data_IF_634656576553
#
_entry.id   IF_634656576553
#
_cell.length_a   1.000
_cell.length_b   1.000
_cell.length_c   1.000
_cell.angle_alpha   90.00
_cell.angle_beta   90.00
_cell.angle_gamma   90.00
#
_symmetry.space_group_name_H-M   'P 1'
#
loop_
_entity.id
_entity.type
_entity.pdbx_description
1 polymer ?
#
# COMPACT_ATOMS: atom_id res chain seq x y z
N UNK A 1 -23.59 -6.91 15.31
CA UNK A 1 -22.58 -6.33 14.92
C UNK A 1 -22.24 -5.01 16.61
N UNK A 2 -21.35 -5.50 17.01
CA UNK A 2 -21.16 -4.20 17.95
C UNK A 2 -20.31 -3.11 17.38
N UNK A 3 -20.73 -2.00 17.25
CA UNK A 3 -20.27 -0.58 17.41
C UNK A 3 -19.52 -0.21 18.32
N UNK A 4 -18.16 0.05 17.50
CA UNK A 4 -16.86 0.67 18.33
C UNK A 4 -17.62 2.65 18.82
N UNK A 5 -17.17 2.90 20.00
CA UNK A 5 -17.89 4.26 20.31
C UNK A 5 -16.71 5.05 19.81
N UNK A 6 -16.60 5.62 18.76
CA UNK A 6 -15.69 7.23 18.22
C UNK A 6 -15.64 7.85 19.28
N UNK A 7 -14.49 8.64 19.22
CA UNK A 7 -14.08 9.84 20.40
C UNK A 7 -14.98 10.71 20.61
N UNK A 8 -15.65 10.92 22.11
CA UNK A 8 -16.86 11.83 21.93
C UNK A 8 -16.65 12.48 22.28
N UNK A 9 -16.26 13.47 20.73
CA UNK A 9 -15.43 14.92 20.84
C UNK A 9 -16.65 15.85 21.80
N UNK A 10 -18.14 15.31 21.95
CA UNK A 10 -18.83 16.54 22.35
C UNK A 10 -19.02 16.49 23.60
N UNK A 11 -18.50 14.84 24.62
CA UNK A 11 -17.96 15.59 25.89
C UNK A 11 -16.30 15.88 26.20
N UNK A 12 -15.39 16.01 25.12
CA UNK A 12 -14.34 16.51 25.41
C UNK A 12 -14.47 18.02 24.99
N UNK A 13 -15.56 18.80 24.49
CA UNK A 13 -16.04 19.93 24.53
C UNK A 13 -16.51 20.76 25.89
N UNK A 14 -17.06 20.01 26.60
CA UNK A 14 -17.88 19.93 27.35
C UNK A 14 -16.76 20.39 28.28
N UNK A 15 -16.08 19.27 28.46
CA UNK A 15 -15.29 19.38 29.34
C UNK A 15 -14.44 20.35 29.21
N UNK A 16 -13.71 20.80 28.69
CA UNK A 16 -13.08 21.82 28.16
C UNK A 16 -13.25 23.37 28.44
N UNK A 17 -14.39 23.54 27.99
CA UNK A 17 -15.28 24.61 28.37
C UNK A 17 -15.63 24.56 29.74
N UNK A 18 -15.74 23.67 30.31
CA UNK A 18 -16.00 24.26 31.77
C UNK A 18 -15.01 24.54 32.80
N UNK A 19 -13.67 23.92 32.04
CA UNK A 19 -12.11 24.29 32.92
C UNK A 19 -11.93 25.77 32.84
N UNK A 20 -11.98 26.15 31.06
CA UNK A 20 -11.59 27.46 30.65
C UNK A 20 -12.30 28.32 31.55
N UNK A 21 -13.95 27.85 31.85
CA UNK A 21 -14.80 29.13 32.20
C UNK A 21 -14.67 29.09 33.83
N UNK A 22 -14.23 27.98 34.68
CA UNK A 22 -13.88 28.40 35.93
C UNK A 22 -12.16 29.03 35.85
N UNK A 23 -11.41 29.11 35.30
CA UNK A 23 -10.24 29.62 34.78
C UNK A 23 -10.66 30.99 34.83
N UNK A 24 -11.62 31.62 33.60
CA UNK A 24 -11.86 33.00 33.86
C UNK A 24 -12.48 33.28 35.03
N UNK A 25 -13.35 32.29 36.05
CA UNK A 25 -13.88 33.29 37.25
C UNK A 25 -12.75 33.35 38.06
N UNK A 26 -12.00 32.27 38.42
CA UNK A 26 -10.59 32.27 39.08
C UNK A 26 -9.74 34.02 39.00
N UNK A 27 -9.72 33.91 37.84
CA UNK A 27 -8.81 35.20 37.07
C UNK A 27 -10.01 36.22 37.37
N UNK A 28 -10.88 36.16 37.96
CA UNK A 28 -11.56 37.55 38.32
C UNK A 28 -11.46 37.70 39.77
N UNK A 29 -11.57 36.78 40.63
CA UNK A 29 -11.72 36.72 42.22
C UNK A 29 -10.44 36.17 42.89
N UNK A 30 -9.26 35.83 42.10
CA UNK A 30 -7.75 35.72 42.92
C UNK A 30 -6.29 35.66 41.59
N UNK A 31 -6.73 36.97 40.89
CA UNK A 31 -5.19 36.18 39.78
C UNK A 31 -4.22 35.97 39.94
N UNK A 32 -3.50 35.99 41.37
CA UNK A 32 -2.06 35.13 41.44
C UNK A 32 -2.63 33.83 41.21
N UNK A 33 -3.35 33.05 41.92
CA UNK A 33 -3.45 31.91 41.83
C UNK A 33 -4.21 30.95 40.41
N UNK A 34 -5.05 31.89 39.78
CA UNK A 34 -5.52 31.40 38.40
C UNK A 34 -4.13 31.48 37.34
N UNK A 35 -2.90 32.60 37.52
CA UNK A 35 -1.75 31.98 36.98
C UNK A 35 -0.91 31.06 37.11
N UNK A 36 -0.66 30.36 38.90
CA UNK A 36 -0.70 29.30 38.85
C UNK A 36 -1.20 27.66 38.56
N UNK A 37 -2.39 28.06 38.44
CA UNK A 37 -3.49 26.91 37.86
C UNK A 37 -2.88 26.93 36.39
N UNK A 38 -2.80 27.90 35.35
CA UNK A 38 -2.47 27.92 34.11
C UNK A 38 -1.14 27.02 34.08
N UNK A 39 0.11 27.50 34.92
CA UNK A 39 1.57 26.78 34.63
C UNK A 39 1.58 25.59 34.62
N UNK A 40 0.59 25.45 35.75
CA UNK A 40 0.83 23.47 36.37
C UNK A 40 -0.52 22.83 34.96
N UNK A 41 -1.39 23.68 34.66
CA UNK A 41 -2.48 22.94 33.65
C UNK A 41 -1.36 22.75 32.44
N UNK A 42 -0.65 23.90 31.64
CA UNK A 42 0.08 23.98 30.91
C UNK A 42 1.09 22.60 30.59
N UNK A 43 2.17 22.43 31.82
CA UNK A 43 3.14 21.99 32.03
C UNK A 43 2.60 20.24 31.94
N UNK A 44 1.23 20.29 32.79
CA UNK A 44 1.22 18.59 32.57
C UNK A 44 0.54 18.23 31.39
N UNK A 45 -0.19 19.34 30.37
CA UNK A 45 -0.97 19.13 29.62
C UNK A 45 0.21 18.85 28.25
N UNK A 46 1.58 19.59 28.42
CA UNK A 46 2.57 19.70 27.17
C UNK A 46 3.23 18.14 27.50
N UNK A 47 3.66 18.00 28.96
CA UNK A 47 3.82 16.07 29.13
C UNK A 47 2.68 14.91 28.21
N UNK A 48 1.27 15.37 28.92
CA UNK A 48 0.82 14.65 28.19
C UNK A 48 -0.06 14.37 26.69
N UNK A 49 0.44 15.64 25.91
CA UNK A 49 0.38 15.48 25.14
C UNK A 49 1.36 15.68 24.21
N UNK A 50 2.41 15.66 24.68
CA UNK A 50 3.52 15.60 24.03
C UNK A 50 4.15 14.14 23.73
N UNK A 51 3.82 13.27 25.05
CA UNK A 51 3.73 11.69 25.01
C UNK A 51 2.92 11.28 23.55
N UNK A 52 1.65 11.71 23.55
CA UNK A 52 1.03 11.28 22.64
C UNK A 52 1.37 11.57 21.19
N UNK A 53 2.49 12.75 20.56
CA UNK A 53 2.87 12.50 19.45
C UNK A 53 3.42 12.21 19.44
N UNK A 54 4.68 12.26 20.20
CA UNK A 54 5.70 11.35 20.47
C UNK A 54 5.45 9.94 19.45
N UNK A 55 4.65 9.37 20.37
CA UNK A 55 3.55 7.97 20.06
C UNK A 55 3.47 8.19 18.24
N UNK A 56 2.72 9.15 17.81
CA UNK A 56 2.12 9.15 16.75
C UNK A 56 3.13 8.88 15.50
N UNK A 57 4.03 10.03 16.27
CA UNK A 57 5.27 9.72 14.99
C UNK A 57 6.02 8.78 14.71
N UNK A 58 5.83 7.86 15.81
CA UNK A 58 6.55 6.35 15.79
C UNK A 58 5.41 5.37 15.72
N UNK A 59 4.20 5.94 15.57
CA UNK A 59 2.70 4.51 14.73
C UNK A 59 2.81 4.92 13.30
N UNK A 60 3.41 5.84 12.87
CA UNK A 60 3.23 6.07 11.40
C UNK A 60 4.39 5.41 11.04
N UNK A 61 5.49 4.76 11.14
CA UNK A 61 6.28 4.28 11.32
C UNK A 61 6.19 3.08 11.23
N UNK A 62 5.28 2.22 12.06
CA UNK A 62 4.72 1.17 12.20
C UNK A 62 3.42 0.65 11.46
N UNK A 63 2.78 1.51 10.85
CA UNK A 63 1.79 1.19 9.73
C UNK A 63 2.24 0.78 8.74
N UNK A 64 3.73 1.09 8.12
CA UNK A 64 4.21 0.32 7.02
C UNK A 64 5.08 -1.01 7.31
N UNK A 65 4.92 -1.38 8.22
CA UNK A 65 5.41 -2.63 8.70
C UNK A 65 4.67 -4.06 8.67
N UNK A 66 4.45 -4.56 7.49
CA UNK A 66 3.30 -5.47 7.45
C UNK A 66 4.47 -6.84 8.11
N UNK A 67 4.37 -7.30 9.04
CA UNK A 67 5.64 -8.33 9.12
C UNK A 67 5.61 -9.70 8.23
N UNK A 68 6.37 -9.91 7.46
CA UNK A 68 6.96 -11.65 7.52
C UNK A 68 8.15 -11.93 8.23
N UNK A 69 8.05 -13.00 8.90
CA UNK A 69 9.48 -12.84 9.99
C UNK A 69 10.37 -13.63 9.43
N UNK A 70 10.72 -13.68 8.51
CA UNK A 70 11.99 -14.24 7.57
C UNK A 70 12.57 -13.68 6.28
N UNK A 71 11.70 -12.23 5.65
CA UNK A 71 12.04 -11.93 4.66
C UNK A 71 13.45 -10.36 5.11
N UNK A 72 13.24 -10.34 6.24
CA UNK A 72 13.73 -8.97 6.95
C UNK A 72 14.84 -8.84 7.54
N UNK A 73 15.70 -10.02 7.80
CA UNK A 73 16.91 -10.39 8.45
C UNK A 73 17.56 -9.51 7.91
N UNK A 74 17.93 -9.50 6.46
CA UNK A 74 19.19 -8.99 5.65
C UNK A 74 18.73 -7.58 5.62
N UNK A 75 17.86 -7.14 5.09
CA UNK A 75 17.38 -5.81 5.40
C UNK A 75 17.48 -4.62 6.59
N UNK A 76 17.38 -5.58 7.85
CA UNK A 76 17.56 -5.28 9.01
C UNK A 76 18.66 -5.27 9.20
N UNK A 77 19.96 -6.55 9.06
CA UNK A 77 21.13 -6.14 9.46
C UNK A 77 21.84 -5.52 8.71
N UNK A 78 21.88 -4.89 7.53
CA UNK A 78 21.99 -4.13 6.25
C UNK A 78 21.48 -2.28 6.74
N UNK A 79 20.56 -2.31 7.27
CA UNK A 79 20.07 -0.82 8.08
C UNK A 79 20.41 -0.79 9.54
N UNK A 80 21.50 -1.55 10.12
CA UNK A 80 21.40 -1.11 11.54
C UNK A 80 22.96 -0.91 11.09
N UNK A 81 23.82 -1.67 10.53
CA UNK A 81 24.97 -1.26 9.83
C UNK A 81 25.22 -0.34 8.91
N UNK A 82 23.90 0.10 8.32
CA UNK A 82 23.80 1.84 8.17
C UNK A 82 24.03 3.17 8.63
N UNK A 83 23.19 2.49 10.24
CA UNK A 83 22.73 3.20 10.99
C UNK A 83 23.93 3.59 12.22
N UNK A 84 24.99 2.63 12.16
CA UNK A 84 26.20 2.57 12.77
C UNK A 84 27.13 3.31 12.29
N UNK A 85 27.29 2.82 10.94
CA UNK A 85 28.26 3.99 10.02
C UNK A 85 27.73 5.87 10.30
N UNK A 86 26.83 5.73 9.91
CA UNK A 86 26.22 7.34 10.02
C UNK A 86 26.79 7.72 11.13
N UNK A 87 26.76 7.15 12.51
CA UNK A 87 26.71 7.52 13.86
C UNK A 87 28.41 7.91 14.23
N UNK A 88 29.28 6.73 12.97
CA UNK A 88 30.51 6.98 13.28
C UNK A 88 31.28 7.90 12.39
N UNK A 89 30.89 7.78 11.48
CA UNK A 89 30.28 9.31 10.24
C UNK A 89 30.74 10.42 11.41
N UNK A 90 29.11 10.77 11.91
CA UNK A 90 29.05 12.34 12.45
C UNK A 90 29.96 12.59 13.63
N UNK A 91 30.06 11.21 14.09
CA UNK A 91 31.03 11.55 15.49
C UNK A 91 32.71 11.83 14.91
N UNK A 92 32.64 11.16 13.80
CA UNK A 92 34.47 11.50 13.46
C UNK A 92 34.52 13.01 13.09
N UNK A 93 33.58 13.59 12.22
CA UNK A 93 32.72 14.89 11.85
C UNK A 93 32.97 15.68 12.78
N UNK A 94 32.44 15.48 14.39
CA UNK A 94 32.10 16.48 15.37
C UNK A 94 33.79 16.06 16.15
N UNK A 95 34.36 15.36 16.10
CA UNK A 95 35.62 14.83 16.65
C UNK A 95 36.75 16.46 15.72
N UNK A 96 36.17 15.97 15.22
CA UNK A 96 37.07 16.91 13.69
C UNK A 96 37.02 18.20 13.87
N UNK A 97 35.68 18.66 13.88
CA UNK A 97 35.48 20.10 14.10
C UNK A 97 35.99 20.49 15.56
N UNK A 98 35.59 19.88 16.62
CA UNK A 98 36.79 20.14 17.92
C UNK A 98 37.75 20.33 17.73
N UNK A 99 38.87 19.44 17.08
CA UNK A 99 40.51 19.87 16.97
C UNK A 99 40.67 21.31 16.28
N UNK A 100 39.56 21.29 14.79
CA UNK A 100 39.74 22.96 14.56
C UNK A 100 39.90 23.68 15.71
N UNK A 101 38.69 23.79 16.09
CA UNK A 101 38.27 25.02 16.99
C UNK A 101 39.42 24.98 18.33
N UNK A 102 40.10 23.69 18.47
CA UNK A 102 41.28 24.05 19.45
C UNK A 102 42.30 24.94 18.95
N UNK A 103 42.78 24.26 17.14
CA UNK A 103 44.00 24.35 16.31
C UNK A 103 43.94 26.45 16.65
N UNK A 104 42.54 26.53 16.32
CA UNK A 104 41.68 28.08 16.02
C UNK A 104 41.84 29.04 17.40
N UNK A 105 41.44 28.00 18.23
CA UNK A 105 42.01 28.90 19.88
C UNK A 105 43.44 28.98 20.37
N UNK A 106 43.91 28.03 19.74
CA UNK A 106 45.54 28.08 20.13
C UNK A 106 46.30 29.05 19.58
N UNK A 107 46.17 29.75 17.99
CA UNK A 107 46.72 29.81 16.99
C UNK A 107 46.36 31.71 17.42
N UNK A 108 45.32 31.92 18.11
CA UNK A 108 44.33 33.22 18.21
C UNK A 108 45.38 33.19 19.51
N UNK A 109 45.33 32.14 20.89
CA UNK A 109 45.97 32.82 22.19
C UNK A 109 47.72 33.27 21.41
N UNK A 110 48.24 32.67 20.70
CA UNK A 110 49.87 32.98 20.07
C UNK A 110 49.82 34.41 19.42
N UNK A 111 48.52 34.59 18.81
CA UNK A 111 48.52 36.18 18.34
C UNK A 111 48.24 37.02 19.09
N UNK A 112 47.60 37.06 20.10
CA UNK A 112 47.34 37.46 21.28
C UNK A 112 48.59 37.81 22.16
N UNK A 113 49.57 37.00 22.14
CA UNK A 113 50.50 37.44 22.99
C UNK A 113 52.05 37.43 22.45
N UNK A 114 52.39 38.33 21.37
CA UNK A 114 53.51 38.52 20.60
C UNK A 114 54.71 38.66 21.38
N UNK A 115 54.95 39.13 23.06
CA UNK A 115 56.07 38.78 23.26
C UNK A 115 56.05 37.33 24.30
N UNK A 116 55.16 36.07 23.65
CA UNK A 116 56.06 35.01 24.14
C UNK A 116 57.11 34.33 24.17
N UNK A 117 57.56 33.47 25.02
CA UNK A 117 59.02 33.01 24.76
C UNK A 117 59.05 32.32 23.40
N UNK A 118 60.05 32.17 22.78
CA UNK A 118 60.38 31.82 21.80
C UNK A 118 60.49 30.06 22.16
N UNK A 119 60.58 29.88 23.13
CA UNK A 119 60.75 28.51 23.21
C UNK A 119 58.65 27.68 23.55
N UNK A 120 58.35 28.35 23.98
CA UNK A 120 56.71 28.84 23.78
C UNK A 120 56.32 28.62 22.49
N UNK A 121 56.37 29.35 21.75
CA UNK A 121 56.10 29.24 20.67
C UNK A 121 56.20 28.47 19.77
N UNK A 122 57.45 27.82 20.09
CA UNK A 122 57.99 26.39 19.27
C UNK A 122 57.35 25.19 19.60
N UNK A 123 57.13 25.27 21.13
CA UNK A 123 56.01 24.12 22.18
C UNK A 123 54.44 24.30 21.15
N UNK A 124 54.09 25.32 21.19
CA UNK A 124 52.92 25.50 20.66
C UNK A 124 52.70 25.27 19.74
N UNK A 125 53.69 25.23 17.96
CA UNK A 125 53.26 24.94 17.21
C UNK A 125 53.39 23.64 16.68
N UNK A 126 54.17 23.16 17.52
CA UNK A 126 54.73 21.75 17.90
C UNK A 126 53.48 21.25 18.09
N UNK A 127 52.49 21.27 18.99
CA UNK A 127 51.02 20.90 19.33
C UNK A 127 49.72 21.11 17.87
N UNK A 128 50.23 21.77 17.89
CA UNK A 128 49.14 22.62 16.46
C UNK A 128 49.66 21.37 15.19
N UNK A 129 50.45 21.16 14.79
CA UNK A 129 51.18 19.85 13.99
C UNK A 129 50.29 18.77 14.34
N UNK A 130 50.55 18.25 15.71
CA UNK A 130 50.08 16.99 16.07
C UNK A 130 48.78 17.56 15.85
N UNK A 131 48.12 18.36 16.25
CA UNK A 131 46.50 18.29 16.06
C UNK A 131 45.90 18.44 14.58
N UNK A 132 46.75 18.94 13.44
CA UNK A 132 46.78 19.19 12.51
C UNK A 132 46.83 17.71 12.01
N UNK A 133 47.46 16.86 12.09
CA UNK A 133 47.59 15.25 11.72
C UNK A 133 46.60 14.37 12.17
N UNK A 134 45.95 14.80 13.81
CA UNK A 134 44.93 14.40 14.25
C UNK A 134 43.45 14.06 13.71
N UNK A 135 43.64 15.62 13.11
CA UNK A 135 42.08 16.22 12.44
C UNK A 135 42.70 15.59 10.95
N UNK A 136 43.59 15.26 10.24
CA UNK A 136 43.60 14.59 9.18
C UNK A 136 43.27 13.27 8.89
N UNK A 137 43.65 12.40 10.20
CA UNK A 137 43.50 10.87 10.43
C UNK A 137 41.72 11.06 10.71
N UNK A 138 41.37 11.53 11.20
CA UNK A 138 39.89 11.49 11.85
C UNK A 138 39.28 12.22 10.77
N UNK A 139 39.63 13.23 9.68
CA UNK A 139 38.71 13.42 8.54
C UNK A 139 38.60 12.14 7.47
N UNK A 140 39.69 11.52 7.37
CA UNK A 140 39.80 10.44 6.72
C UNK A 140 39.03 9.04 6.78
N UNK A 141 38.74 9.02 8.08
CA UNK A 141 37.67 8.33 9.03
C UNK A 141 36.39 8.54 8.62
N UNK A 142 36.19 9.84 8.88
CA UNK A 142 34.84 10.14 8.24
C UNK A 142 34.43 9.80 6.71
N UNK A 143 35.64 10.67 5.97
CA UNK A 143 35.39 10.33 4.58
C UNK A 143 35.06 8.58 4.29
N UNK A 144 35.80 7.34 4.86
CA UNK A 144 35.94 6.53 4.75
C UNK A 144 34.07 5.42 5.31
N UNK A 145 33.78 5.96 6.62
CA UNK A 145 32.41 5.70 7.06
C UNK A 145 31.27 6.09 6.25
N UNK A 146 31.22 7.62 5.55
CA UNK A 146 30.30 8.33 4.25
C UNK A 146 30.28 7.22 3.06
N UNK A 147 31.95 6.60 2.86
CA UNK A 147 32.13 6.32 1.35
C UNK A 147 30.97 4.39 2.26
N UNK A 148 30.99 3.70 2.96
CA UNK A 148 30.52 2.95 3.68
C UNK A 148 28.92 2.94 3.66
N UNK A 149 28.54 3.93 4.28
CA UNK A 149 26.88 4.26 4.43
C UNK A 149 26.40 4.26 2.70
N UNK A 150 27.33 5.09 2.25
CA UNK A 150 26.60 4.90 0.36
C UNK A 150 26.45 3.50 -0.38
N UNK A 151 27.89 2.79 -0.47
CA UNK A 151 27.66 1.62 -0.32
C UNK A 151 26.23 1.01 0.04
N UNK A 152 26.57 0.62 1.85
CA UNK A 152 25.54 0.09 2.10
C UNK A 152 24.19 0.70 1.51
N UNK A 153 24.02 1.75 1.13
CA UNK A 153 22.50 2.56 0.84
C UNK A 153 22.05 1.86 0.02
N UNK A 154 23.11 1.79 -1.61
CA UNK A 154 22.52 1.70 -2.97
C UNK A 154 22.70 -0.35 -2.61
N UNK A 155 23.49 -1.17 -1.67
CA UNK A 155 22.96 -2.64 -1.87
C UNK A 155 21.20 -2.46 -1.20
N UNK A 156 21.02 -2.06 -0.16
CA UNK A 156 19.42 -1.96 0.22
C UNK A 156 18.66 -1.53 -0.93
N UNK A 157 18.64 -0.25 -1.62
CA UNK A 157 17.80 -0.14 -2.93
C UNK A 157 17.98 -1.25 -3.67
N UNK A 158 19.04 -1.11 -4.01
CA UNK A 158 19.16 -2.79 -4.75
C UNK A 158 18.46 -4.10 -4.38
N UNK A 159 18.28 -4.44 -3.33
CA UNK A 159 17.94 -5.62 -2.57
C UNK A 159 15.94 -5.10 -2.92
N UNK A 160 15.80 -4.12 -2.07
CA UNK A 160 14.25 -3.58 -2.37
C UNK A 160 13.41 -3.57 -4.12
N UNK A 161 14.37 -3.61 -4.57
CA UNK A 161 13.95 -3.08 -6.19
C UNK A 161 14.35 -5.08 -6.45
N UNK A 162 15.28 -5.74 -6.29
CA UNK A 162 14.63 -7.37 -6.72
C UNK A 162 13.64 -7.67 -5.87
N UNK A 163 13.35 -7.47 -4.71
CA UNK A 163 11.89 -7.91 -4.19
C UNK A 163 10.96 -7.17 -4.71
N UNK A 164 10.70 -6.12 -5.20
CA UNK A 164 9.68 -5.59 -5.81
C UNK A 164 9.46 -6.35 -7.25
N UNK A 165 10.21 -6.67 -8.11
CA UNK A 165 10.75 -7.44 -9.56
C UNK A 165 10.02 -8.68 -8.96
N UNK A 166 10.55 -9.53 -8.16
CA UNK A 166 9.86 -10.90 -7.39
C UNK A 166 8.34 -10.79 -7.08
N UNK A 167 7.71 -10.05 -6.27
CA UNK A 167 6.63 -9.41 -6.73
C UNK A 167 5.62 -9.37 -7.64
N UNK A 168 5.92 -8.22 -8.65
CA UNK A 168 5.43 -8.33 -9.88
C UNK A 168 5.59 -9.17 -10.80
N UNK A 169 6.48 -10.03 -10.74
CA UNK A 169 6.30 -11.40 -11.42
C UNK A 169 5.46 -12.11 -10.72
N UNK A 170 5.07 -12.67 -9.89
CA UNK A 170 4.19 -13.70 -9.00
C UNK A 170 2.85 -12.75 -9.33
N UNK A 171 2.69 -11.75 -8.99
CA UNK A 171 1.47 -10.91 -9.63
C UNK A 171 1.05 -11.63 -11.38
N UNK A 172 1.80 -11.43 -12.48
CA UNK A 172 2.24 -11.47 -13.90
C UNK A 172 1.59 -13.01 -13.87
N UNK A 173 2.04 -14.10 -12.82
CA UNK A 173 1.91 -15.57 -12.78
C UNK A 173 0.24 -15.79 -12.50
N UNK A 174 0.00 -15.00 -11.47
CA UNK A 174 -1.57 -15.31 -11.67
C UNK A 174 -1.95 -14.62 -11.95
N UNK A 175 -2.02 -13.69 -12.49
CA UNK A 175 -2.96 -12.56 -13.93
C UNK A 175 -2.96 -13.59 -15.34
N UNK A 176 -1.88 -14.44 -15.66
CA UNK A 176 -1.75 -15.66 -16.88
C UNK A 176 -2.27 -16.43 -16.44
N UNK A 177 -2.34 -17.24 -15.16
CA UNK A 177 -3.24 -18.71 -14.93
C UNK A 177 -4.65 -18.14 -14.85
N UNK A 178 -5.19 -16.82 -14.32
CA UNK A 178 -6.40 -16.51 -14.53
C UNK A 178 -6.92 -15.97 -15.71
N UNK A 179 -6.25 -15.90 -16.92
CA UNK A 179 -6.52 -15.73 -18.06
C UNK A 179 -6.69 -16.71 -18.97
N UNK A 180 -5.96 -17.83 -18.25
CA UNK A 180 -6.05 -19.14 -18.99
C UNK A 180 -7.46 -20.00 -18.24
N UNK A 181 -7.84 -19.44 -16.94
CA UNK A 181 -9.12 -20.22 -16.91
C UNK A 181 -10.70 -19.19 -17.24
N UNK A 182 -10.39 -18.09 -17.56
CA UNK A 182 -11.11 -17.37 -18.24
C UNK A 182 -11.53 -17.95 -19.26
N UNK A 183 -10.31 -17.69 -19.92
CA UNK A 183 -10.00 -18.53 -21.67
C UNK A 183 -10.81 -20.12 -21.60
N UNK A 184 -10.77 -20.97 -20.60
CA UNK A 184 -11.16 -22.04 -20.79
C UNK A 184 -12.85 -21.92 -20.75
N UNK A 185 -13.09 -20.97 -19.37
CA UNK A 185 -14.40 -20.64 -19.51
C UNK A 185 -15.26 -20.17 -20.69
N UNK A 186 -14.96 -18.95 -21.87
CA UNK A 186 -15.25 -18.53 -22.87
C UNK A 186 -15.19 -19.76 -23.29
N UNK A 187 -14.28 -20.47 -23.70
CA UNK A 187 -14.67 -21.80 -24.83
C UNK A 187 -15.42 -22.82 -24.76
N UNK A 188 -15.78 -23.29 -23.38
CA UNK A 188 -17.13 -24.04 -22.72
C UNK A 188 -18.43 -22.92 -22.96
N UNK A 189 -18.51 -21.65 -22.59
CA UNK A 189 -19.66 -21.20 -22.72
C UNK A 189 -19.92 -21.18 -24.39
N UNK A 190 -19.14 -20.76 -25.56
CA UNK A 190 -19.14 -20.86 -26.61
C UNK A 190 -19.66 -22.54 -27.06
N UNK A 191 -19.32 -23.81 -26.64
CA UNK A 191 -19.57 -24.89 -26.78
C UNK A 191 -20.70 -25.48 -26.66
N UNK A 192 -21.29 -24.56 -25.12
CA UNK A 192 -22.83 -24.83 -24.97
C UNK A 192 -23.73 -24.08 -25.61
N UNK A 193 -23.14 -22.67 -25.91
CA UNK A 193 -23.96 -22.10 -26.93
C UNK A 193 -24.25 -22.77 -28.90
N UNK A 194 -23.07 -23.28 -29.11
CA UNK A 194 -22.97 -23.95 -30.51
C UNK A 194 -23.82 -25.04 -30.48
N UNK A 195 -23.83 -25.88 -29.18
CA UNK A 195 -24.51 -27.40 -28.78
C UNK A 195 -26.15 -26.94 -28.95
N UNK A 196 -26.69 -25.76 -27.81
CA UNK A 196 -27.97 -25.67 -27.85
C UNK A 196 -28.27 -24.47 -29.47
N UNK A 197 -27.53 -24.19 -30.23
CA UNK A 197 -28.16 -24.01 -31.69
C UNK A 197 -28.29 -25.05 -32.27
N UNK A 198 -27.29 -26.06 -32.08
CA UNK A 198 -27.97 -27.46 -32.84
C UNK A 198 -29.08 -28.10 -32.70
N UNK A 199 -29.28 -28.10 -31.16
CA UNK A 199 -30.75 -28.78 -30.64
C UNK A 199 -31.93 -28.04 -31.32
N UNK A 200 -31.48 -26.33 -31.35
CA UNK A 200 -32.79 -26.09 -31.79
C UNK A 200 -33.20 -25.77 -33.00
N UNK A 201 -32.17 -25.78 -34.32
CA UNK A 201 -31.95 -25.91 -35.55
C UNK A 201 -32.98 -27.49 -35.95
N UNK A 202 -32.36 -28.31 -34.51
CA UNK A 202 -32.99 -29.56 -35.21
C UNK A 202 -34.44 -30.01 -34.48
N UNK A 203 -34.72 -29.10 -33.77
CA UNK A 203 -36.18 -29.10 -33.25
C UNK A 203 -37.45 -28.44 -34.48
N UNK A 204 -36.32 -27.06 -34.89
CA UNK A 204 -36.90 -26.49 -36.26
C UNK A 204 -36.90 -27.55 -37.10
N UNK A 205 -36.48 -28.09 -37.59
CA UNK A 205 -36.43 -29.11 -38.86
C UNK A 205 -37.23 -30.14 -38.38
N UNK A 206 -37.54 -30.80 -37.35
CA UNK A 206 -38.58 -31.95 -37.05
C UNK A 206 -39.83 -31.40 -36.57
N UNK A 207 -40.11 -29.74 -36.32
CA UNK A 207 -40.97 -29.59 -36.27
C UNK A 207 -41.97 -29.29 -37.87
N UNK A 208 -40.78 -28.50 -38.70
CA UNK A 208 -41.61 -28.19 -39.99
C UNK A 208 -41.44 -29.88 -40.75
N UNK A 209 -40.83 -30.61 -40.39
CA UNK A 209 -41.36 -32.15 -41.31
C UNK A 209 -42.70 -32.32 -40.12
N UNK A 210 -43.44 -32.56 -39.53
CA UNK A 210 -43.87 -32.57 -38.44
C UNK A 210 -45.43 -31.91 -39.23
N UNK A 211 -45.07 -30.70 -39.15
CA UNK A 211 -45.99 -29.88 -39.95
C UNK A 211 -46.29 -30.01 -41.25
N UNK A 212 -45.54 -30.90 -42.56
CA UNK A 212 -45.27 -31.18 -43.44
C UNK A 212 -46.07 -32.28 -43.85
N UNK A 213 -45.46 -33.49 -43.13
CA UNK A 213 -46.09 -34.64 -42.54
C UNK A 213 -47.68 -34.63 -42.71
N UNK A 214 -48.13 -33.77 -41.11
CA UNK A 214 -49.32 -33.97 -40.73
C UNK A 214 -50.45 -33.34 -42.00
N UNK A 215 -50.01 -31.78 -42.33
CA UNK A 215 -50.35 -31.64 -43.81
C UNK A 215 -50.70 -32.59 -45.10
N UNK A 216 -49.77 -33.61 -45.39
CA UNK A 216 -49.55 -33.95 -46.51
C UNK A 216 -50.27 -35.39 -46.13
N UNK A 217 -50.40 -36.35 -44.87
CA UNK A 217 -51.37 -37.46 -44.38
C UNK A 217 -52.43 -36.83 -44.23
N UNK A 218 -53.29 -35.92 -44.04
CA UNK A 218 -54.58 -35.61 -43.58
C UNK A 218 -55.01 -35.09 -45.12
N UNK A 219 -54.09 -34.58 -45.69
CA UNK A 219 -54.81 -34.17 -47.09
C UNK A 219 -54.56 -35.66 -48.12
N UNK A 220 -54.02 -36.50 -47.69
CA UNK A 220 -54.34 -37.79 -48.75
C UNK A 220 -55.64 -38.87 -48.05
N UNK A 221 -55.51 -38.69 -46.57
CA UNK A 221 -57.19 -39.12 -45.78
C UNK A 221 -58.08 -38.69 -46.12
N UNK A 222 -58.06 -37.39 -46.46
CA UNK A 222 -59.75 -36.61 -46.62
C UNK A 222 -59.69 -36.45 -48.22
N UNK A 223 -58.74 -37.05 -49.27
CA UNK A 223 -58.60 -37.00 -51.13
C UNK A 223 -59.12 -38.99 -51.01
N UNK A 224 -58.64 -40.25 -49.89
CA UNK A 224 -59.41 -41.14 -49.85
C UNK A 224 -60.61 -41.37 -49.52
N UNK A 225 -61.28 -40.59 -48.38
CA UNK A 225 -62.54 -40.08 -48.01
C UNK A 225 -63.48 -39.65 -48.92
N UNK A 226 -62.93 -38.66 -49.21
CA UNK A 226 -63.42 -37.87 -51.23
C UNK A 226 -63.71 -38.83 -52.16
N UNK A 227 -62.77 -40.08 -52.41
CA UNK A 227 -62.85 -40.44 -53.63
C UNK A 227 -63.71 -42.13 -53.00
N UNK A 228 -63.82 -42.41 -51.81
CA UNK A 228 -65.10 -43.62 -51.35
C UNK A 228 -66.14 -42.73 -51.11
N UNK A 229 -66.51 -41.44 -50.96
CA UNK A 229 -67.86 -40.80 -50.61
C UNK A 229 -68.05 -40.46 -52.19
N UNK A 230 -67.04 -39.97 -53.42
CA UNK A 230 -67.67 -40.17 -54.47
C UNK A 230 -67.95 -41.18 -55.27
N UNK A 231 -67.70 -42.34 -54.90
CA UNK A 231 -67.80 -43.88 -54.99
C UNK A 231 -68.91 -44.11 -54.86
N UNK A 232 -69.01 -43.82 -53.55
CA UNK A 232 -70.78 -44.42 -52.71
C UNK A 232 -71.65 -43.36 -53.65
N UNK A 233 -71.85 -41.43 -53.66
CA UNK A 233 -72.79 -41.17 -54.04
C UNK A 233 -72.98 -41.24 -55.34
N UNK A 234 -71.76 -41.17 -56.74
CA UNK A 234 -72.00 -42.35 -58.13
C UNK A 234 -72.22 -43.26 -58.24
N UNK A 235 -72.69 -44.59 -57.28
CA UNK A 235 -73.56 -45.61 -57.35
C UNK A 235 -75.06 -45.60 -56.84
N UNK A 236 -75.30 -44.20 -56.40
CA UNK A 236 -76.67 -44.42 -55.88
C UNK A 236 -77.11 -43.25 -57.14
N UNK A 237 -76.47 -42.89 -57.33
CA UNK A 237 -77.32 -42.05 -58.79
C UNK A 237 -76.88 -42.48 -60.16
N UNK A 238 -76.87 -43.79 -60.05
CA UNK A 238 -77.25 -45.15 -61.24
C UNK A 238 -78.20 -46.10 -60.82
N UNK A 239 -79.08 -45.94 -60.02
CA UNK A 239 -80.30 -46.90 -59.53
C UNK A 239 -81.44 -46.08 -59.28
N UNK A 240 -81.65 -44.67 -59.41
CA UNK A 240 -82.94 -44.02 -59.62
C UNK A 240 -83.37 -43.62 -61.05
N UNK A 241 -83.08 -43.97 -62.23
CA UNK A 241 -83.51 -43.86 -63.71
C UNK A 241 -83.65 -44.94 -64.42
N UNK A 242 -84.08 -46.65 -63.60
CA UNK A 242 -84.85 -47.98 -64.43
C UNK A 242 -85.46 -48.33 -63.57
N UNK A 243 -86.73 -47.64 -63.46
CA UNK A 243 -87.70 -48.42 -62.80
C UNK A 243 -89.30 -47.36 -63.28
N UNK A 244 -89.50 -47.25 -64.63
CA UNK A 244 -91.16 -47.40 -65.11
C UNK A 244 -90.50 -47.75 -66.23
#
# INVERSE_FOLDING_TARGET
>A
MKSQPGPDFSRVLLIGGLVVLSLLLLLRVYPPMAFMAFFIGSTVGFFLLGSKITSWAGLQRYFTSQPPYAKDEFSRRVADRLADCRKREERFRDEGERILHSIATLRDDLARNPAADPAEITRAEQVIKEMEAEFSLRHAKASFFADCSQRLRELLDRHRLVESIAARRRELRELRQNNFDDEAAVEETRFSIEQDSIELETIVELSNSAITTDKTSQTEDLRDRLERLRGTLGKNGSQETEAS
#
